data_IF_464816050938
#
_entry.id   IF_464816050938
#
_cell.length_a   1.000
_cell.length_b   1.000
_cell.length_c   1.000
_cell.angle_alpha   90.00
_cell.angle_beta   90.00
_cell.angle_gamma   90.00
#
_symmetry.space_group_name_H-M   'P 1'
#
loop_
_entity.id
_entity.type
_entity.pdbx_description
1 polymer ?
#
# COMPACT_ATOMS: atom_id res chain seq x y z
N UNK A 1 56.26 -0.25 30.34
CA UNK A 1 55.28 -0.72 31.11
C UNK A 1 54.58 0.07 32.24
N UNK A 2 53.22 0.53 32.06
CA UNK A 2 52.63 1.35 33.22
C UNK A 2 50.90 0.46 33.41
N UNK A 3 50.54 0.00 34.25
CA UNK A 3 49.47 -0.70 35.09
C UNK A 3 48.76 0.48 34.84
N UNK A 4 47.61 0.38 34.69
CA UNK A 4 46.07 1.45 34.32
C UNK A 4 45.46 0.78 35.43
N UNK A 5 45.08 1.59 36.35
CA UNK A 5 43.89 0.67 37.82
C UNK A 5 42.56 0.75 37.32
N UNK A 6 41.89 0.06 37.65
CA UNK A 6 40.40 -0.63 37.43
C UNK A 6 39.75 -0.18 38.44
N UNK A 7 38.50 0.92 38.26
CA UNK A 7 38.03 1.83 39.39
C UNK A 7 36.42 0.86 39.21
N UNK A 8 36.04 0.02 39.99
CA UNK A 8 35.01 -0.88 40.08
C UNK A 8 34.08 0.39 40.92
N UNK A 9 32.82 0.48 40.09
CA UNK A 9 31.52 1.65 40.79
C UNK A 9 30.35 0.62 41.27
N UNK A 10 30.47 0.57 42.94
CA UNK A 10 28.88 -0.08 43.59
C UNK A 10 28.12 0.35 43.47
N UNK A 11 27.02 0.14 43.02
CA UNK A 11 25.77 0.50 42.93
C UNK A 11 24.35 -0.09 44.11
N UNK A 12 24.70 0.85 45.19
CA UNK A 12 23.78 0.34 46.42
C UNK A 12 21.98 0.74 45.79
N UNK A 13 21.38 -0.58 46.00
CA UNK A 13 19.80 -0.92 45.83
C UNK A 13 19.61 -0.86 47.47
N UNK A 14 18.31 0.60 47.57
CA UNK A 14 17.80 0.85 48.79
C UNK A 14 16.43 0.22 48.29
N UNK A 15 15.84 -1.03 49.44
CA UNK A 15 14.58 -1.18 49.32
C UNK A 15 13.55 -0.46 49.97
N UNK A 16 12.31 -0.13 49.31
CA UNK A 16 11.59 0.41 50.49
C UNK A 16 10.43 -0.21 50.03
N UNK A 17 9.02 -0.34 50.68
CA UNK A 17 7.85 -1.13 51.03
C UNK A 17 6.74 -0.46 51.72
N UNK A 18 5.95 -0.83 51.04
CA UNK A 18 4.44 -0.95 51.84
C UNK A 18 3.92 0.07 52.01
N UNK A 19 2.46 0.69 51.95
CA UNK A 19 1.36 0.05 51.40
C UNK A 19 -0.06 1.01 51.27
N UNK A 20 -1.31 1.01 50.98
CA UNK A 20 -2.01 1.83 49.74
C UNK A 20 -3.05 2.53 50.56
N UNK A 21 -3.73 3.14 49.77
CA UNK A 21 -4.93 3.80 49.88
C UNK A 21 -5.91 4.53 48.68
N UNK A 22 -7.08 3.63 48.65
CA UNK A 22 -8.23 3.91 47.92
C UNK A 22 -8.11 5.01 46.84
N UNK A 23 -8.40 5.29 45.71
CA UNK A 23 -9.55 5.83 44.98
C UNK A 23 -10.76 5.64 44.74
N UNK A 24 -11.83 6.78 45.08
CA UNK A 24 -13.17 6.69 45.04
C UNK A 24 -13.27 6.45 43.24
N UNK A 25 -13.72 5.22 42.98
CA UNK A 25 -14.64 4.74 41.55
C UNK A 25 -15.85 5.68 41.60
N UNK A 26 -16.21 6.77 40.57
CA UNK A 26 -17.37 7.22 40.25
C UNK A 26 -16.81 7.34 38.70
N UNK A 27 -17.15 6.22 37.81
CA UNK A 27 -17.44 6.28 36.37
C UNK A 27 -17.88 5.19 35.89
N UNK A 28 -19.02 5.34 35.52
CA UNK A 28 -19.69 4.57 34.40
C UNK A 28 -19.56 4.15 33.15
N UNK A 29 -18.78 3.31 33.23
CA UNK A 29 -18.59 2.49 31.88
C UNK A 29 -19.97 1.80 31.37
N UNK A 30 -20.67 2.97 30.21
CA UNK A 30 -21.51 2.55 29.51
C UNK A 30 -20.09 1.57 28.29
N UNK A 31 -20.67 0.26 28.65
CA UNK A 31 -20.46 -1.39 27.73
C UNK A 31 -21.57 -0.59 26.94
N UNK A 32 -21.01 -0.47 25.44
CA UNK A 32 -21.75 -0.30 24.07
C UNK A 32 -22.01 -1.71 24.34
N UNK A 33 -23.40 -2.33 23.83
CA UNK A 33 -23.65 -3.99 23.45
C UNK A 33 -23.56 -4.09 22.20
N UNK A 34 -22.28 -4.24 21.01
CA UNK A 34 -21.89 -4.16 19.94
C UNK A 34 -22.88 -5.81 19.20
N UNK A 35 -23.97 -6.33 19.92
CA UNK A 35 -24.24 -7.82 19.33
C UNK A 35 -25.96 -7.35 18.61
N UNK A 36 -26.38 -6.11 19.01
CA UNK A 36 -27.43 -5.65 18.30
C UNK A 36 -27.90 -5.86 17.14
N UNK A 37 -26.42 -5.28 16.27
CA UNK A 37 -26.87 -5.04 14.57
C UNK A 37 -26.13 -6.06 13.98
N UNK A 38 -25.93 -7.19 14.47
CA UNK A 38 -25.78 -8.27 13.65
C UNK A 38 -26.70 -9.51 13.28
N UNK A 39 -27.44 -9.15 12.66
CA UNK A 39 -28.67 -10.58 12.44
C UNK A 39 -28.10 -11.36 11.72
N UNK A 40 -27.99 -12.82 11.97
CA UNK A 40 -27.68 -14.12 11.08
C UNK A 40 -27.65 -13.69 9.77
N UNK A 41 -28.79 -12.86 8.88
CA UNK A 41 -29.28 -12.12 7.90
C UNK A 41 -28.48 -11.77 7.10
N UNK A 42 -27.53 -10.70 7.65
CA UNK A 42 -26.54 -9.53 7.15
C UNK A 42 -25.06 -10.20 7.70
N UNK A 43 -24.53 -11.19 7.74
CA UNK A 43 -23.35 -11.74 7.23
C UNK A 43 -23.02 -12.69 6.70
N UNK A 44 -24.17 -13.13 5.75
CA UNK A 44 -23.93 -13.81 4.66
C UNK A 44 -23.71 -13.06 3.60
N UNK A 45 -23.98 -12.01 3.39
CA UNK A 45 -23.56 -10.44 2.64
C UNK A 45 -22.53 -9.67 2.35
N UNK A 46 -21.68 -9.87 3.74
CA UNK A 46 -20.76 -8.86 3.86
C UNK A 46 -19.23 -9.79 3.28
N UNK A 47 -19.43 -11.22 3.69
CA UNK A 47 -18.59 -12.33 3.27
C UNK A 47 -18.77 -12.10 1.62
N UNK A 48 -17.79 -11.02 0.94
CA UNK A 48 -17.70 -11.67 -0.53
C UNK A 48 -17.70 -13.09 -1.56
N UNK A 49 -18.91 -13.82 -0.67
CA UNK A 49 -19.47 -14.85 -1.68
C UNK A 49 -19.69 -14.42 -2.74
N UNK A 50 -18.93 -14.50 -3.59
CA UNK A 50 -18.87 -14.55 -5.18
C UNK A 50 -19.05 -16.49 -4.84
N UNK A 51 -19.99 -17.00 -5.06
CA UNK A 51 -20.28 -18.78 -5.41
C UNK A 51 -19.51 -18.84 -6.68
N UNK A 52 -18.15 -19.67 -6.46
CA UNK A 52 -17.06 -19.94 -7.43
C UNK A 52 -17.80 -20.67 -8.27
N UNK A 53 -18.06 -20.50 -9.52
CA UNK A 53 -18.43 -20.04 -11.14
C UNK A 53 -17.50 -20.14 -11.50
N UNK A 54 -15.95 -21.14 -11.18
CA UNK A 54 -14.79 -21.35 -11.99
C UNK A 54 -15.06 -20.69 -13.38
N UNK A 55 -14.40 -19.20 -13.42
CA UNK A 55 -14.65 -18.86 -14.68
C UNK A 55 -13.50 -20.06 -15.81
N UNK A 56 -14.14 -20.04 -17.24
CA UNK A 56 -13.60 -20.84 -18.45
C UNK A 56 -12.00 -20.78 -18.35
N UNK A 57 -11.14 -20.50 -17.03
CA UNK A 57 -9.75 -20.56 -17.52
C UNK A 57 -9.08 -21.79 -17.48
N UNK A 58 -10.13 -23.13 -17.17
CA UNK A 58 -9.29 -24.86 -16.79
C UNK A 58 -8.93 -25.23 -18.44
N UNK A 59 -9.25 -24.44 -19.71
CA UNK A 59 -8.69 -24.74 -21.12
C UNK A 59 -7.49 -24.49 -21.30
N UNK A 60 -6.50 -25.15 -20.85
CA UNK A 60 -5.50 -25.49 -21.14
C UNK A 60 -3.96 -25.04 -21.00
N UNK A 61 -4.14 -23.93 -20.29
CA UNK A 61 -2.57 -23.41 -19.51
C UNK A 61 -2.54 -23.98 -18.75
N UNK A 62 -1.43 -24.21 -17.66
CA UNK A 62 -1.04 -25.09 -16.60
C UNK A 62 -0.56 -23.10 -16.35
N UNK A 63 -1.01 -23.48 -14.59
CA UNK A 63 -0.50 -22.59 -13.93
C UNK A 63 0.87 -21.67 -13.91
N UNK A 64 1.90 -22.17 -14.46
CA UNK A 64 3.23 -21.91 -14.65
C UNK A 64 3.29 -21.34 -15.98
N UNK A 65 2.33 -20.80 -17.03
CA UNK A 65 2.61 -20.11 -18.03
C UNK A 65 2.00 -18.50 -17.79
N UNK A 66 3.51 -17.60 -17.30
CA UNK A 66 3.33 -16.32 -17.68
C UNK A 66 3.11 -15.85 -19.37
N UNK A 67 2.32 -14.65 -19.69
CA UNK A 67 2.34 -14.55 -21.00
C UNK A 67 3.90 -14.12 -21.79
N UNK A 68 4.27 -15.20 -22.44
CA UNK A 68 5.79 -14.48 -22.78
C UNK A 68 5.88 -14.33 -24.71
N UNK A 69 5.87 -12.87 -24.85
CA UNK A 69 6.19 -12.80 -26.75
C UNK A 69 6.70 -14.20 -27.27
N UNK A 70 6.91 -14.70 -28.05
CA UNK A 70 6.85 -15.38 -28.75
C UNK A 70 8.45 -15.24 -29.30
N UNK A 71 9.56 -15.70 -29.51
CA UNK A 71 11.32 -15.47 -29.69
C UNK A 71 12.02 -14.44 -28.60
N UNK A 72 11.30 -13.80 -27.63
CA UNK A 72 12.05 -12.79 -26.55
C UNK A 72 12.55 -14.19 -25.23
N UNK A 73 13.97 -13.45 -25.50
CA UNK A 73 14.42 -13.94 -24.13
C UNK A 73 14.22 -13.05 -22.95
N UNK A 74 13.83 -14.05 -21.73
CA UNK A 74 14.09 -12.88 -20.87
C UNK A 74 15.45 -12.15 -20.41
N UNK A 75 15.90 -11.35 -19.48
CA UNK A 75 16.93 -10.85 -19.33
C UNK A 75 17.39 -11.75 -18.21
N UNK A 76 18.64 -11.94 -17.90
CA UNK A 76 18.57 -13.17 -16.15
C UNK A 76 18.01 -11.73 -15.32
N UNK A 77 17.10 -12.50 -14.46
CA UNK A 77 16.49 -11.83 -13.20
C UNK A 77 17.76 -11.50 -12.34
N UNK A 78 17.46 -10.25 -11.85
CA UNK A 78 18.36 -9.55 -10.52
C UNK A 78 17.93 -9.75 -9.65
N UNK A 79 18.67 -10.43 -8.60
CA UNK A 79 18.33 -10.76 -7.09
C UNK A 79 18.13 -9.14 -6.40
N UNK A 80 16.73 -8.82 -6.16
CA UNK A 80 16.43 -8.06 -4.84
C UNK A 80 16.99 -8.00 -3.51
N UNK A 81 18.10 -7.78 -3.21
CA UNK A 81 18.33 -7.84 -2.13
C UNK A 81 18.02 -7.17 -0.46
N UNK A 82 17.05 -5.59 -0.96
CA UNK A 82 16.18 -5.13 -0.28
C UNK A 82 14.89 -4.22 -0.89
N UNK A 83 13.99 -5.03 0.19
CA UNK A 83 12.45 -4.80 -0.19
C UNK A 83 12.37 -3.91 0.66
N UNK A 84 11.54 -3.07 0.09
CA UNK A 84 10.86 -1.85 1.18
C UNK A 84 9.20 -1.66 0.10
N UNK A 85 8.29 -2.27 0.31
CA UNK A 85 7.09 -2.37 0.24
C UNK A 85 6.01 -0.85 0.51
N UNK A 86 5.61 -0.59 -0.68
CA UNK A 86 5.04 0.85 -0.99
C UNK A 86 3.31 0.28 -0.95
N UNK A 87 2.99 -0.15 0.46
CA UNK A 87 1.51 -0.58 0.21
C UNK A 87 0.56 0.64 0.36
N UNK A 88 0.23 1.09 -0.59
CA UNK A 88 -1.06 2.06 -0.86
C UNK A 88 -2.69 1.56 -0.32
N UNK A 89 -3.50 1.88 0.33
CA UNK A 89 -4.61 1.36 0.54
C UNK A 89 -5.28 0.43 -0.77
N UNK A 90 -6.05 -0.39 -0.61
CA UNK A 90 -6.35 -1.06 -1.98
C UNK A 90 -5.87 -1.26 -3.44
N UNK A 91 -4.47 -1.21 -2.86
CA UNK A 91 -3.36 -1.58 -4.33
C UNK A 91 -2.85 -2.95 -4.10
N UNK A 92 -3.63 -3.44 -3.49
CA UNK A 92 -3.15 -5.07 -3.72
C UNK A 92 -2.16 -5.43 -2.08
N UNK A 93 -3.01 -6.12 -0.74
CA UNK A 93 -2.76 -7.14 -0.16
C UNK A 93 -2.16 -7.78 -0.20
N UNK A 94 -2.93 -8.64 -1.22
CA UNK A 94 -1.98 -9.73 -1.70
C UNK A 94 -1.27 -10.15 -2.20
N UNK A 95 -0.54 -8.93 -2.76
CA UNK A 95 1.13 -8.84 -3.22
C UNK A 95 2.15 -9.07 -2.55
N UNK A 96 1.53 -9.16 -0.82
CA UNK A 96 2.88 -9.58 0.02
C UNK A 96 3.22 -11.24 -0.03
N UNK A 97 1.73 -11.63 -0.61
CA UNK A 97 2.27 -13.08 -0.45
C UNK A 97 3.44 -13.78 -1.90
N UNK A 98 3.74 -12.72 -2.65
CA UNK A 98 4.48 -12.79 -3.86
C UNK A 98 5.90 -12.71 -3.06
N UNK A 99 5.73 -11.35 -2.54
CA UNK A 99 7.09 -10.95 -1.82
C UNK A 99 7.55 -11.98 -0.98
N UNK A 100 6.70 -12.38 0.22
CA UNK A 100 7.10 -13.48 1.05
C UNK A 100 7.52 -14.92 0.35
N UNK A 101 6.83 -15.29 -0.67
CA UNK A 101 7.46 -16.44 -1.41
C UNK A 101 9.03 -15.78 -2.23
N UNK A 102 9.10 -14.85 -2.72
CA UNK A 102 10.35 -14.25 -3.29
C UNK A 102 11.72 -14.48 -2.43
N UNK A 103 10.80 -14.04 -1.41
CA UNK A 103 12.27 -13.78 -0.04
C UNK A 103 12.57 -14.87 0.88
N UNK A 104 11.76 -15.59 0.62
CA UNK A 104 11.41 -17.40 1.24
C UNK A 104 11.80 -18.52 0.33
N UNK A 105 12.15 -19.15 -0.45
CA UNK A 105 12.32 -19.45 -1.37
C UNK A 105 11.73 -21.44 -0.73
N UNK A 106 12.08 -21.05 0.44
CA UNK A 106 12.09 -22.54 1.37
C UNK A 106 10.20 -23.23 1.35
N UNK A 107 9.57 -21.44 1.80
CA UNK A 107 8.28 -21.77 2.09
C UNK A 107 7.56 -22.23 1.03
N UNK A 108 7.11 -23.89 1.45
CA UNK A 108 6.00 -24.23 0.97
C UNK A 108 4.92 -23.51 0.24
N UNK A 109 4.72 -24.02 -1.22
CA UNK A 109 4.12 -23.23 -1.91
C UNK A 109 2.35 -23.17 -1.44
N UNK A 110 1.82 -24.40 -0.59
CA UNK A 110 0.65 -24.35 -0.38
C UNK A 110 0.25 -23.70 0.70
N UNK A 111 1.52 -22.48 1.46
CA UNK A 111 1.36 -21.77 2.44
C UNK A 111 1.48 -20.11 2.23
N UNK A 112 0.15 -19.96 2.26
CA UNK A 112 0.19 -18.08 2.19
C UNK A 112 -1.16 -17.64 3.20
N UNK A 113 -1.48 -16.33 3.13
CA UNK A 113 -1.92 -16.01 3.78
C UNK A 113 -3.15 -15.80 3.80
N UNK A 114 -3.98 -16.17 2.89
CA UNK A 114 -5.43 -16.15 2.19
C UNK A 114 -6.21 -17.69 2.85
N UNK A 115 -5.21 -18.50 3.61
CA UNK A 115 -5.52 -19.80 3.95
C UNK A 115 -5.85 -20.17 5.00
N UNK A 116 -5.69 -19.00 5.91
CA UNK A 116 -6.15 -18.94 7.35
C UNK A 116 -7.83 -18.39 7.48
N UNK A 117 -8.15 -19.25 8.48
CA UNK A 117 -9.60 -19.20 9.17
C UNK A 117 -9.63 -17.63 9.46
N UNK A 118 -10.55 -17.32 10.06
CA UNK A 118 -11.03 -16.09 10.78
C UNK A 118 -10.81 -16.74 12.17
N UNK A 119 -10.91 -17.92 12.40
CA UNK A 119 -10.95 -18.61 13.93
C UNK A 119 -9.35 -18.46 14.17
N UNK A 120 -8.48 -19.22 13.35
CA UNK A 120 -7.36 -19.28 13.30
C UNK A 120 -6.20 -17.92 13.53
N UNK A 121 -6.73 -16.24 12.94
CA UNK A 121 -6.42 -15.29 12.89
C UNK A 121 -7.03 -14.63 14.56
N UNK A 122 -8.29 -15.24 15.27
CA UNK A 122 -8.54 -14.80 16.49
C UNK A 122 -7.87 -15.19 17.24
N UNK A 123 -7.41 -16.96 17.15
CA UNK A 123 -7.07 -17.37 18.24
C UNK A 123 -5.31 -17.59 18.43
N UNK A 124 -4.60 -16.06 17.27
CA UNK A 124 -3.25 -16.07 17.24
C UNK A 124 -3.29 -15.57 18.24
N UNK A 125 -1.63 -15.76 19.32
CA UNK A 125 -1.17 -15.24 20.55
C UNK A 125 -0.70 -13.38 20.14
N UNK A 126 -0.69 -13.24 18.55
CA UNK A 126 -0.59 -11.31 18.35
C UNK A 126 -1.58 -11.18 18.25
N UNK A 127 -3.12 -11.30 19.34
CA UNK A 127 -4.32 -11.06 18.90
C UNK A 127 -4.71 -9.75 17.47
N UNK A 128 -3.78 -10.46 16.76
CA UNK A 128 -4.13 -9.66 15.12
C UNK A 128 -5.69 -9.33 15.12
N UNK A 129 -6.21 -8.15 14.43
CA UNK A 129 -7.46 -8.26 14.11
C UNK A 129 -6.91 -8.51 12.36
N UNK A 130 -8.36 -9.18 12.18
CA UNK A 130 -8.48 -10.07 10.59
C UNK A 130 -7.72 -8.96 9.41
N UNK A 131 -7.58 -7.59 9.49
CA UNK A 131 -6.96 -6.94 8.69
C UNK A 131 -5.47 -6.85 8.88
N UNK A 132 -5.08 -8.06 9.61
CA UNK A 132 -3.52 -7.66 10.09
C UNK A 132 -3.22 -9.52 9.71
N UNK A 133 -3.60 -10.08 8.84
CA UNK A 133 -3.11 -11.32 8.74
C UNK A 133 -2.08 -11.51 7.65
N UNK A 134 -1.16 -10.60 7.20
CA UNK A 134 -0.22 -10.38 6.68
C UNK A 134 0.81 -10.21 7.92
N UNK A 135 0.47 -9.51 8.58
CA UNK A 135 1.66 -9.09 9.93
C UNK A 135 1.46 -10.98 10.60
N UNK A 136 0.36 -11.20 10.90
CA UNK A 136 0.17 -13.20 11.42
C UNK A 136 1.15 -13.78 10.47
N UNK A 137 0.86 -13.92 9.40
CA UNK A 137 2.00 -14.44 8.73
C UNK A 137 3.47 -14.08 8.56
N UNK A 138 3.77 -13.00 8.29
CA UNK A 138 5.31 -12.53 8.50
C UNK A 138 5.83 -12.96 10.07
N UNK A 139 5.19 -13.04 10.95
CA UNK A 139 5.52 -13.14 12.47
C UNK A 139 5.76 -14.54 12.28
N UNK A 140 4.90 -15.35 11.83
CA UNK A 140 4.42 -16.98 11.69
C UNK A 140 5.71 -17.65 10.58
N UNK A 141 5.72 -17.16 9.69
CA UNK A 141 6.51 -18.07 8.67
C UNK A 141 7.68 -17.21 7.89
N UNK A 142 8.26 -15.93 8.30
CA UNK A 142 9.31 -15.15 8.19
C UNK A 142 10.83 -15.78 9.02
N UNK A 143 10.94 -17.34 9.10
CA UNK A 143 11.50 -17.76 9.97
C UNK A 143 13.26 -17.86 9.31
N UNK A 144 14.35 -18.07 9.98
CA UNK A 144 15.45 -18.55 9.36
C UNK A 144 15.60 -19.98 8.04
N UNK A 145 14.13 -20.60 8.95
CA UNK A 145 13.94 -22.26 8.44
C UNK A 145 13.42 -21.83 6.74
N UNK A 146 12.18 -20.69 6.58
CA UNK A 146 12.32 -20.50 5.04
C UNK A 146 12.93 -19.64 4.51
N UNK A 147 13.61 -18.17 5.10
CA UNK A 147 14.09 -17.35 4.82
C UNK A 147 15.41 -17.25 4.84
N UNK A 148 16.03 -17.77 4.29
CA UNK A 148 17.98 -17.90 4.30
C UNK A 148 18.60 -16.87 4.39
N UNK A 149 17.78 -15.62 4.49
CA UNK A 149 18.28 -14.08 4.47
C UNK A 149 18.72 -13.37 3.35
N UNK A 150 19.02 -13.97 2.34
CA UNK A 150 19.36 -13.49 0.56
C UNK A 150 18.74 -11.94 0.72
N UNK A 151 17.28 -11.80 0.98
CA UNK A 151 16.37 -10.96 0.87
C UNK A 151 15.68 -10.60 1.94
N UNK A 152 15.81 -8.78 2.46
CA UNK A 152 15.48 -8.19 3.55
C UNK A 152 13.92 -7.66 3.26
N UNK A 153 13.31 -8.43 3.62
CA UNK A 153 11.87 -7.52 3.70
C UNK A 153 11.66 -6.98 5.17
N UNK A 154 11.51 -5.87 4.38
CA UNK A 154 11.22 -4.95 5.93
C UNK A 154 9.44 -4.89 6.19
N UNK A 155 9.10 -4.61 7.08
CA UNK A 155 7.41 -4.77 7.56
C UNK A 155 6.58 -4.44 6.42
N UNK A 156 6.29 -5.50 5.95
CA UNK A 156 4.99 -5.38 4.67
C UNK A 156 3.76 -5.64 5.36
N UNK A 157 3.42 -4.37 5.95
CA UNK A 157 2.25 -4.25 6.72
C UNK A 157 1.70 -3.35 6.83
N UNK A 158 0.46 -2.76 6.47
CA UNK A 158 -0.25 -1.68 7.23
C UNK A 158 0.10 -0.50 6.03
N UNK A 159 -0.37 0.20 5.99
CA UNK A 159 0.01 1.44 5.11
C UNK A 159 1.00 2.41 5.72
N UNK A 160 2.11 1.75 5.82
CA UNK A 160 3.03 2.89 6.23
C UNK A 160 3.86 3.52 4.74
N UNK A 161 4.04 4.64 5.11
CA UNK A 161 4.57 5.79 4.19
C UNK A 161 6.21 5.26 3.97
N UNK A 162 6.57 5.82 3.06
CA UNK A 162 7.89 5.78 2.90
C UNK A 162 8.79 7.15 3.83
N UNK A 163 9.93 6.38 4.44
CA UNK A 163 11.16 6.98 5.37
C UNK A 163 12.25 7.32 4.19
N UNK A 164 12.40 8.99 4.62
CA UNK A 164 13.68 9.24 3.69
C UNK A 164 14.93 8.08 3.82
N UNK A 165 15.19 7.45 4.92
CA UNK A 165 16.32 6.71 4.50
C UNK A 165 16.20 5.41 3.58
N UNK A 166 15.05 4.74 3.31
CA UNK A 166 14.23 4.17 2.46
C UNK A 166 14.05 4.49 1.19
N UNK A 167 13.83 5.70 0.43
CA UNK A 167 14.07 6.08 -0.33
C UNK A 167 15.72 6.34 -0.46
N UNK A 168 16.69 6.66 0.15
CA UNK A 168 17.80 6.53 -0.42
C UNK A 168 18.52 5.46 -0.42
N UNK A 169 18.09 4.17 -0.11
CA UNK A 169 18.24 2.72 -0.06
C UNK A 169 17.69 2.44 -1.19
N UNK A 170 17.01 2.68 -2.02
CA UNK A 170 15.95 1.68 -3.14
C UNK A 170 15.68 0.75 -2.45
N UNK A 171 15.36 0.16 -3.48
CA UNK A 171 14.85 -1.55 -3.53
C UNK A 171 13.11 -1.41 -3.30
N UNK A 172 12.63 -0.05 -3.51
CA UNK A 172 11.14 0.18 -3.25
C UNK A 172 10.17 -0.45 -4.30
N UNK A 173 9.03 -1.61 -4.01
CA UNK A 173 8.46 -2.27 -4.67
C UNK A 173 7.02 -1.93 -4.37
N UNK A 174 5.88 -1.15 -5.48
CA UNK A 174 4.79 -0.68 -5.19
C UNK A 174 3.79 -1.27 -6.33
N UNK A 175 2.67 -1.42 -5.87
CA UNK A 175 1.39 -1.72 -6.65
C UNK A 175 0.40 -0.65 -6.81
N UNK A 176 0.04 0.07 -7.91
CA UNK A 176 -1.02 1.12 -8.15
C UNK A 176 -1.72 0.77 -8.71
N UNK A 177 -2.81 1.57 -8.45
CA UNK A 177 -4.37 1.29 -9.32
C UNK A 177 -4.96 2.47 -9.47
N UNK A 178 -5.65 2.23 -10.32
CA UNK A 178 -6.49 3.41 -10.97
C UNK A 178 -7.64 3.95 -9.65
N UNK A 179 -7.42 5.29 -9.22
CA UNK A 179 -8.18 6.25 -8.20
C UNK A 179 -9.25 6.12 -7.80
N UNK A 180 -9.91 5.88 -8.84
CA UNK A 180 -11.94 6.02 -8.59
C UNK A 180 -11.99 4.40 -8.28
N UNK A 181 -11.33 3.61 -8.80
CA UNK A 181 -11.54 2.11 -8.22
C UNK A 181 -10.85 1.90 -6.92
N UNK A 182 -9.85 3.00 -6.39
CA UNK A 182 -9.03 2.76 -5.51
C UNK A 182 -10.03 2.98 -4.21
N UNK A 183 -10.30 4.49 -4.74
CA UNK A 183 -10.90 4.84 -4.08
C UNK A 183 -12.84 4.49 -3.35
N UNK A 184 -13.47 3.88 -4.02
CA UNK A 184 -14.79 3.27 -4.21
C UNK A 184 -14.40 2.06 -3.65
N UNK A 185 -13.54 1.46 -3.67
CA UNK A 185 -13.18 0.03 -3.02
C UNK A 185 -12.82 0.34 -1.40
N UNK A 186 -11.81 1.46 -1.21
CA UNK A 186 -11.60 1.78 0.15
C UNK A 186 -13.54 2.30 0.62
N UNK A 187 -13.96 3.20 0.34
CA UNK A 187 -15.40 3.54 0.79
C UNK A 187 -16.11 2.46 1.00
N UNK A 188 -16.27 1.41 0.34
CA UNK A 188 -16.99 0.02 0.46
C UNK A 188 -16.64 -0.67 1.36
N UNK A 189 -15.43 -0.68 1.47
CA UNK A 189 -14.86 -1.34 2.89
C UNK A 189 -14.25 -1.18 4.10
N UNK A 190 -13.95 0.26 4.32
CA UNK A 190 -13.77 1.35 5.29
C UNK A 190 -14.63 1.50 6.26
N UNK A 191 -14.58 1.27 7.70
CA UNK A 191 -15.40 2.87 8.29
C UNK A 191 -17.13 2.20 8.54
N UNK A 192 -17.85 3.18 9.24
CA UNK A 192 -19.23 3.01 9.16
C UNK A 192 -19.89 3.90 8.23
N UNK A 193 -20.17 3.55 7.34
CA UNK A 193 -21.02 5.03 6.71
C UNK A 193 -21.70 5.76 7.73
N UNK A 194 -21.80 7.23 7.44
CA UNK A 194 -22.15 8.59 7.87
C UNK A 194 -21.31 8.65 9.45
N UNK A 195 -20.12 8.21 9.53
CA UNK A 195 -19.12 8.86 9.90
C UNK A 195 -18.10 10.34 9.60
N UNK A 196 -17.42 10.90 11.00
CA UNK A 196 -17.01 12.09 10.34
C UNK A 196 -15.90 11.38 9.22
N UNK A 197 -15.33 10.19 9.26
CA UNK A 197 -14.04 9.30 8.62
C UNK A 197 -14.84 8.81 7.17
N UNK A 198 -16.08 8.40 7.59
CA UNK A 198 -16.78 8.08 6.64
C UNK A 198 -18.02 8.20 6.06
N UNK A 199 -18.26 9.51 5.29
CA UNK A 199 -19.42 10.27 4.77
C UNK A 199 -20.56 9.57 3.87
N UNK A 200 -21.31 9.69 4.10
CA UNK A 200 -22.54 9.39 3.22
C UNK A 200 -22.09 8.99 1.85
N UNK A 201 -21.32 10.36 1.18
CA UNK A 201 -21.23 10.79 -0.18
C UNK A 201 -20.21 10.04 -0.47
N UNK A 202 -20.18 9.43 -1.82
CA UNK A 202 -18.94 9.27 -1.58
C UNK A 202 -17.63 10.39 -2.63
N UNK A 203 -18.47 11.48 -3.24
CA UNK A 203 -17.28 12.39 -3.66
C UNK A 203 -16.61 13.00 -2.58
N UNK A 204 -17.71 13.02 -1.13
CA UNK A 204 -17.38 14.09 0.03
C UNK A 204 -15.82 12.92 0.25
N UNK A 205 -16.13 11.62 0.63
CA UNK A 205 -15.00 10.21 0.71
C UNK A 205 -14.04 10.81 -0.48
N UNK A 206 -13.86 10.71 -1.46
CA UNK A 206 -13.24 11.34 -2.34
C UNK A 206 -12.26 12.31 -2.09
N UNK A 207 -12.77 13.44 -2.20
CA UNK A 207 -12.66 14.70 -1.43
C UNK A 207 -11.70 14.26 -0.37
N UNK A 208 -12.06 13.58 0.49
CA UNK A 208 -11.13 13.49 2.03
C UNK A 208 -9.88 12.56 1.87
N UNK A 209 -9.82 11.83 0.39
CA UNK A 209 -8.85 10.66 0.21
C UNK A 209 -7.86 10.92 -1.04
N UNK A 210 -8.04 12.11 -1.59
CA UNK A 210 -7.89 11.97 -2.98
C UNK A 210 -5.86 12.24 -2.50
N UNK A 211 -5.34 11.75 -3.67
CA UNK A 211 -3.43 12.30 -3.68
C UNK A 211 -3.08 11.18 -2.66
N UNK A 212 -4.06 9.80 -1.66
CA UNK A 212 -3.15 9.08 -1.22
C UNK A 212 -2.26 8.36 -1.93
N UNK A 213 -1.87 7.64 -3.22
CA UNK A 213 -0.76 7.37 -3.52
C UNK A 213 0.16 8.43 -3.89
N UNK A 214 -0.09 9.54 -4.65
CA UNK A 214 0.78 10.34 -4.50
C UNK A 214 1.58 10.90 -3.13
N UNK A 215 0.72 10.98 -2.12
CA UNK A 215 0.87 11.04 -0.58
C UNK A 215 2.04 10.41 -0.31
N UNK A 216 1.67 8.72 -0.36
CA UNK A 216 2.56 8.07 0.04
C UNK A 216 4.07 7.72 0.04
N UNK A 217 4.29 7.98 -1.43
CA UNK A 217 5.48 8.32 -2.24
C UNK A 217 6.77 9.34 -2.02
N UNK A 218 5.80 10.67 -1.27
CA UNK A 218 6.30 11.93 -0.43
C UNK A 218 6.42 11.26 1.10
N UNK A 219 6.62 10.79 1.49
CA UNK A 219 6.67 10.00 2.87
C UNK A 219 5.46 10.79 4.06
N UNK A 220 4.21 10.84 3.37
CA UNK A 220 3.12 11.51 3.86
C UNK A 220 1.42 10.71 3.95
N UNK A 221 1.70 10.37 5.02
CA UNK A 221 0.38 9.15 5.39
C UNK A 221 -0.81 9.53 4.15
N UNK A 222 -1.84 9.06 3.40
CA UNK A 222 -2.96 8.84 2.99
C UNK A 222 -3.90 9.52 4.22
N UNK A 223 -3.75 9.11 5.33
CA UNK A 223 -4.86 9.72 6.11
C UNK A 223 -4.27 9.93 7.71
N UNK A 224 -3.97 11.00 8.41
CA UNK A 224 -4.23 11.35 10.05
C UNK A 224 -5.55 11.54 10.68
N UNK A 225 -5.69 10.41 11.42
CA UNK A 225 -6.81 10.08 11.96
C UNK A 225 -7.33 11.49 13.02
N UNK A 226 -5.76 11.95 13.68
CA UNK A 226 -6.05 12.78 14.45
C UNK A 226 -6.21 14.84 14.28
N UNK A 227 -6.18 14.75 12.66
CA UNK A 227 -5.66 15.81 11.79
C UNK A 227 -6.72 16.00 10.40
N UNK A 228 -8.22 16.26 10.93
CA UNK A 228 -9.52 16.18 10.04
C UNK A 228 -8.87 17.64 8.94
N UNK A 229 -7.90 18.36 9.24
CA UNK A 229 -7.96 19.41 8.33
C UNK A 229 -6.63 18.51 6.70
N UNK A 230 -6.30 17.72 7.53
CA UNK A 230 -5.03 16.95 7.04
C UNK A 230 -6.07 15.88 5.73
N UNK A 231 -7.37 15.57 5.90
CA UNK A 231 -7.94 14.62 5.09
C UNK A 231 -8.84 15.50 3.58
N UNK A 232 -8.53 16.63 3.71
CA UNK A 232 -8.75 17.54 2.65
C UNK A 232 -7.60 18.10 1.91
N UNK A 233 -5.95 17.89 2.36
CA UNK A 233 -4.83 17.84 1.80
C UNK A 233 -4.40 17.79 0.34
N UNK A 234 -4.85 18.90 -0.71
CA UNK A 234 -4.60 18.89 -1.51
C UNK A 234 -3.23 19.24 -2.14
N UNK A 235 -2.48 17.61 -3.05
CA UNK A 235 -1.23 17.43 -3.23
C UNK A 235 -0.86 18.80 -4.20
N UNK A 236 0.16 19.84 -3.71
CA UNK A 236 0.69 20.42 -4.60
C UNK A 236 1.41 20.48 -5.85
N UNK A 237 1.62 21.42 -6.97
CA UNK A 237 2.37 21.03 -8.39
C UNK A 237 3.56 19.75 -8.07
N UNK A 238 4.40 20.73 -7.22
CA UNK A 238 5.67 20.58 -6.91
C UNK A 238 5.96 19.46 -6.32
N UNK A 239 4.99 18.85 -5.27
CA UNK A 239 4.79 17.60 -4.49
C UNK A 239 4.12 16.74 -6.01
N UNK A 240 3.58 16.65 -6.68
CA UNK A 240 3.24 15.46 -7.64
C UNK A 240 4.34 15.61 -8.75
N UNK A 241 4.82 16.57 -8.93
CA UNK A 241 6.04 16.36 -10.14
C UNK A 241 7.38 15.67 -8.77
N UNK A 242 7.52 16.08 -7.53
CA UNK A 242 8.29 15.61 -6.78
C UNK A 242 8.22 13.38 -6.87
N UNK A 243 6.74 13.47 -6.86
CA UNK A 243 6.26 11.92 -6.63
C UNK A 243 6.62 10.69 -7.97
N UNK A 244 6.30 12.20 -9.32
CA UNK A 244 6.84 11.57 -10.70
C UNK A 244 8.21 11.36 -10.65
N UNK A 245 8.92 12.40 -10.34
CA UNK A 245 10.56 12.03 -10.40
C UNK A 245 10.74 10.69 -9.84
N UNK A 246 10.09 11.07 -8.49
CA UNK A 246 10.74 9.58 -7.64
C UNK A 246 10.23 8.46 -8.41
N UNK A 247 8.48 8.01 -8.61
CA UNK A 247 8.28 7.15 -9.18
C UNK A 247 9.20 6.59 -10.48
N UNK A 248 9.55 7.52 -11.12
CA UNK A 248 10.86 6.91 -12.86
C UNK A 248 12.65 6.84 -12.16
N UNK A 249 12.60 7.22 -10.77
CA UNK A 249 13.76 6.73 -10.42
C UNK A 249 14.02 5.71 -10.44
N UNK A 250 15.45 4.97 -10.05
CA UNK A 250 16.43 4.09 -9.80
C UNK A 250 15.53 3.24 -8.18
N UNK A 251 15.02 4.30 -7.58
CA UNK A 251 15.36 3.91 -6.11
C UNK A 251 13.66 2.96 -6.06
N UNK A 252 12.62 3.07 -7.10
CA UNK A 252 11.85 2.31 -7.20
C UNK A 252 11.81 1.29 -8.08
N UNK A 253 12.30 -0.16 -7.78
CA UNK A 253 12.71 -1.13 -8.02
C UNK A 253 11.78 -2.22 -9.32
N UNK A 254 10.30 -2.05 -8.48
CA UNK A 254 9.07 -2.19 -9.07
C UNK A 254 7.98 -1.86 -8.76
N UNK A 255 7.51 -1.51 -10.53
CA UNK A 255 5.86 -0.76 -10.10
C UNK A 255 4.93 -2.11 -11.01
N UNK A 256 3.76 -2.53 -10.33
CA UNK A 256 2.73 -3.19 -10.40
C UNK A 256 1.32 -2.54 -10.65
N UNK A 257 0.67 -2.76 -11.47
CA UNK A 257 -0.65 -2.44 -11.54
C UNK A 257 -1.71 -3.79 -10.60
N UNK A 258 -2.41 -3.10 -9.59
CA UNK A 258 -3.54 -3.92 -9.61
C UNK A 258 -4.70 -4.79 -10.58
N UNK A 259 -5.29 -3.76 -11.18
CA UNK A 259 -5.79 -3.83 -12.51
C UNK A 259 -5.39 -5.28 -14.09
N UNK A 260 -4.25 -5.17 -13.83
CA UNK A 260 -3.33 -6.28 -14.46
C UNK A 260 -2.37 -7.04 -13.23
N UNK A 261 -3.22 -7.87 -12.33
CA UNK A 261 -2.51 -8.54 -11.50
C UNK A 261 -1.77 -9.26 -11.85
N UNK A 262 -2.07 -10.68 -12.90
CA UNK A 262 -1.55 -11.56 -13.21
C UNK A 262 0.13 -10.77 -14.02
N UNK A 263 -0.49 -10.70 -14.68
CA UNK A 263 1.25 -9.29 -15.63
C UNK A 263 2.04 -8.89 -14.26
N UNK A 264 1.64 -8.10 -13.52
CA UNK A 264 2.13 -7.74 -12.34
C UNK A 264 2.91 -9.13 -11.44
N UNK A 265 2.31 -9.81 -11.20
CA UNK A 265 2.85 -11.40 -10.77
C UNK A 265 4.21 -11.50 -11.69
N UNK A 266 3.96 -12.00 -13.11
CA UNK A 266 4.63 -12.03 -14.20
C UNK A 266 5.79 -11.59 -13.94
N UNK A 267 5.58 -9.68 -14.11
CA UNK A 267 6.46 -8.84 -14.34
C UNK A 267 7.39 -9.24 -13.50
N UNK A 268 7.09 -9.07 -12.29
CA UNK A 268 7.89 -9.36 -10.70
C UNK A 268 9.11 -10.40 -10.97
N UNK A 269 8.17 -11.65 -11.46
CA UNK A 269 9.55 -12.93 -11.41
C UNK A 269 10.03 -12.76 -12.46
N UNK A 270 9.69 -11.99 -13.74
CA UNK A 270 10.62 -11.74 -14.77
C UNK A 270 11.88 -10.83 -14.44
N UNK A 271 11.74 -9.92 -13.39
CA UNK A 271 12.48 -8.67 -13.51
C UNK A 271 13.33 -9.55 -12.64
N UNK A 272 13.27 -9.98 -11.43
CA UNK A 272 14.09 -10.83 -9.93
C UNK A 272 14.02 -12.22 -9.64
N UNK A 273 13.16 -13.06 -10.69
CA UNK A 273 13.59 -13.96 -10.86
C UNK A 273 12.56 -14.60 -9.84
N UNK A 274 12.95 -16.16 -9.08
CA UNK A 274 11.98 -16.91 -8.09
C UNK A 274 10.90 -17.73 -8.29
N UNK A 275 10.57 -18.66 -7.46
CA UNK A 275 9.76 -19.25 -8.21
C UNK A 275 8.47 -18.97 -7.77
N UNK A 276 7.16 -18.96 -9.33
CA UNK A 276 5.79 -18.52 -9.15
C UNK A 276 5.05 -19.62 -8.20
N UNK A 277 4.42 -19.51 -7.67
CA UNK A 277 3.35 -20.18 -6.94
C UNK A 277 1.80 -19.69 -7.01
N UNK A 278 0.89 -20.70 -7.86
CA UNK A 278 -0.39 -20.37 -7.68
C UNK A 278 -1.31 -19.43 -7.05
N UNK A 279 -1.08 -19.34 -5.98
CA UNK A 279 -1.25 -18.77 -4.79
C UNK A 279 -1.59 -16.67 -5.11
N UNK A 280 -0.08 -16.97 -5.78
CA UNK A 280 0.49 -15.20 -5.86
C UNK A 280 -0.86 -14.83 -7.27
N UNK A 281 -1.20 -15.78 -7.90
CA UNK A 281 -1.83 -14.86 -9.29
C UNK A 281 -3.63 -14.62 -8.08
N UNK A 282 -4.27 -15.27 -6.95
CA UNK A 282 -5.32 -14.98 -5.95
C UNK A 282 -4.76 -13.21 -5.83
N UNK A 283 -5.97 -12.88 -6.68
CA UNK A 283 -6.26 -11.23 -6.42
C UNK A 283 -7.11 -11.23 -4.98
N UNK A 284 -7.75 -11.27 -4.06
CA UNK A 284 -8.73 -11.41 -3.26
C UNK A 284 -9.76 -10.24 -2.60
N UNK A 285 -9.40 -9.00 -3.64
CA UNK A 285 -10.24 -7.65 -3.80
C UNK A 285 -10.02 -7.68 -5.44
N UNK A 286 -10.36 -8.77 -6.10
CA UNK A 286 -10.68 -8.28 -7.74
C UNK A 286 -11.45 -7.24 -7.79
N UNK A 287 -11.17 -5.70 -8.79
CA UNK A 287 -12.07 -5.30 -8.65
C UNK A 287 -13.63 -4.87 -8.94
N UNK A 288 -13.98 -3.87 -10.01
CA UNK A 288 -15.08 -4.11 -10.46
C UNK A 288 -15.13 -5.12 -11.89
N UNK A 289 -13.73 -5.17 -12.04
CA UNK A 289 -13.77 -6.37 -12.96
C UNK A 289 -12.60 -7.50 -12.17
N UNK A 290 -13.02 -8.66 -13.07
CA UNK A 290 -12.52 -10.27 -13.09
C UNK A 290 -11.47 -10.40 -13.69
N UNK A 291 -11.85 -9.36 -15.05
CA UNK A 291 -11.04 -9.55 -16.43
C UNK A 291 -10.45 -8.45 -16.60
N UNK A 292 -8.86 -8.79 -17.90
CA UNK A 292 -8.20 -7.74 -18.35
C UNK A 292 -9.60 -6.85 -19.64
N UNK A 293 -10.44 -7.57 -19.34
CA UNK A 293 -11.19 -7.29 -20.68
C UNK A 293 -12.48 -6.41 -20.65
N UNK A 294 -12.98 -6.76 -19.15
CA UNK A 294 -14.08 -6.02 -18.85
C UNK A 294 -13.31 -4.50 -17.83
N UNK A 295 -11.76 -4.25 -17.80
CA UNK A 295 -11.19 -3.25 -17.65
C UNK A 295 -12.35 -1.61 -17.67
N UNK A 296 -12.64 -1.98 -19.37
CA UNK A 296 -13.87 -0.70 -19.92
C UNK A 296 -15.27 -1.09 -19.35
N UNK A 297 -16.07 -2.24 -18.79
CA UNK A 297 -17.19 -2.21 -17.83
C UNK A 297 -16.76 -1.58 -16.32
N UNK A 298 -15.96 -1.63 -16.48
CA UNK A 298 -15.53 -1.06 -14.57
C UNK A 298 -15.90 0.68 -15.10
N UNK A 299 -15.70 0.97 -16.59
CA UNK A 299 -16.40 2.25 -16.36
C UNK A 299 -17.59 2.72 -16.51
N UNK A 300 -18.71 1.65 -16.44
CA UNK A 300 -20.17 1.39 -16.29
C UNK A 300 -20.41 0.93 -14.96
N UNK A 301 -19.69 0.86 -13.93
CA UNK A 301 -20.40 0.51 -13.01
C UNK A 301 -20.79 1.44 -11.94
N UNK A 302 -22.10 0.60 -11.34
CA UNK A 302 -23.27 2.26 -10.93
C UNK A 302 -22.47 2.65 -9.82
N UNK A 303 -21.35 2.13 -8.90
CA UNK A 303 -20.45 2.92 -7.83
C UNK A 303 -19.75 3.68 -8.21
N UNK A 304 -18.77 3.42 -9.74
CA UNK A 304 -18.47 4.86 -10.12
C UNK A 304 -18.50 6.04 -10.83
N UNK A 305 -20.08 6.05 -11.27
CA UNK A 305 -20.78 7.03 -11.65
C UNK A 305 -20.67 8.57 -11.43
N UNK A 306 -20.43 8.58 -10.12
CA UNK A 306 -19.84 9.43 -8.92
C UNK A 306 -18.53 9.61 -8.92
N UNK A 307 -17.80 9.17 -9.53
CA UNK A 307 -16.27 9.37 -9.22
C UNK A 307 -15.71 9.38 -10.71
N UNK A 308 -14.87 10.72 -10.94
CA UNK A 308 -14.16 10.53 -12.19
C UNK A 308 -12.21 10.46 -12.05
N UNK A 309 -11.71 10.84 -13.08
CA UNK A 309 -10.04 11.17 -13.13
C UNK A 309 -9.89 12.50 -12.32
N UNK A 310 -11.40 13.73 -12.23
CA UNK A 310 -10.72 15.09 -11.97
C UNK A 310 -11.28 15.02 -10.24
N UNK A 311 -12.01 14.34 -9.84
CA UNK A 311 -12.08 14.48 -7.95
C UNK A 311 -10.59 13.91 -7.54
N UNK A 312 -9.20 13.13 -8.32
CA UNK A 312 -8.42 12.45 -7.78
C UNK A 312 -7.59 12.97 -9.09
N UNK A 313 -6.88 13.89 -9.10
CA UNK A 313 -6.48 14.24 -10.28
C UNK A 313 -4.53 13.72 -9.78
N UNK A 314 -4.33 14.32 -8.88
CA UNK A 314 -2.94 13.68 -8.42
C UNK A 314 -2.74 12.18 -8.82
N UNK A 315 -3.41 11.36 -7.61
CA UNK A 315 -3.40 10.01 -8.01
C UNK A 315 -3.45 9.85 -9.52
N UNK A 316 -4.20 10.48 -10.14
CA UNK A 316 -4.32 9.98 -11.74
C UNK A 316 -3.12 10.03 -12.30
N UNK A 317 -2.97 11.32 -12.15
CA UNK A 317 -1.51 11.28 -12.92
C UNK A 317 -0.18 10.23 -12.50
N UNK A 318 -0.33 10.10 -10.97
CA UNK A 318 0.62 8.59 -11.12
C UNK A 318 0.20 7.63 -11.40
N UNK A 319 -0.81 7.17 -11.26
CA UNK A 319 -1.25 5.88 -12.44
C UNK A 319 -0.85 6.06 -13.66
N UNK A 320 -1.24 6.97 -14.49
CA UNK A 320 -0.68 7.34 -15.97
C UNK A 320 0.70 7.16 -15.72
N UNK A 321 1.58 7.85 -15.05
CA UNK A 321 3.23 7.14 -15.00
C UNK A 321 3.37 5.84 -14.38
N UNK A 322 2.57 5.65 -13.64
CA UNK A 322 2.73 4.03 -13.24
C UNK A 322 2.69 3.29 -14.23
N UNK A 323 1.13 3.50 -15.20
CA UNK A 323 0.90 2.58 -16.32
C UNK A 323 1.81 2.64 -17.79
N UNK A 324 2.63 3.62 -17.80
CA UNK A 324 3.75 4.01 -18.56
C UNK A 324 4.63 2.88 -18.28
N UNK A 325 5.04 3.38 -16.92
CA UNK A 325 6.73 2.60 -16.84
C UNK A 325 6.29 1.20 -16.98
N UNK A 326 4.87 0.49 -16.19
CA UNK A 326 4.48 -1.08 -16.49
C UNK A 326 4.60 -1.23 -17.74
N UNK A 327 4.15 -0.66 -18.65
CA UNK A 327 4.23 -1.41 -20.25
C UNK A 327 5.26 -1.14 -20.29
N UNK A 328 5.83 -0.62 -20.26
CA UNK A 328 7.73 -0.15 -20.79
C UNK A 328 8.37 -1.50 -20.11
N UNK A 329 8.41 -2.13 -19.07
CA UNK A 329 8.79 -3.26 -18.57
C UNK A 329 8.02 -4.39 -18.72
N UNK A 330 7.01 -4.72 -18.98
CA UNK A 330 6.26 -6.00 -19.80
C UNK A 330 6.73 -5.98 -21.10
N UNK A 331 7.13 -4.87 -22.06
CA UNK A 331 7.76 -5.64 -23.22
C UNK A 331 9.39 -5.33 -23.11
N UNK A 332 10.09 -4.80 -22.14
CA UNK A 332 11.22 -5.11 -21.76
C UNK A 332 11.81 -6.69 -21.64
N UNK A 333 10.79 -7.28 -20.65
CA UNK A 333 11.07 -8.68 -20.20
C UNK A 333 10.09 -9.45 -20.93
N UNK A 334 9.73 -9.16 -21.76
CA UNK A 334 9.04 -9.78 -22.98
C UNK A 334 8.09 -10.88 -22.47
N UNK A 335 6.77 -9.80 -22.17
CA UNK A 335 5.61 -10.30 -21.37
C UNK A 335 4.87 -9.66 -21.99
N UNK A 336 3.91 -10.36 -22.47
CA UNK A 336 2.51 -9.46 -23.12
C UNK A 336 1.63 -8.97 -23.21
N UNK A 337 2.05 -7.53 -23.54
CA UNK A 337 1.00 -6.46 -22.85
C UNK A 337 -0.42 -6.71 -23.42
N UNK A 338 -1.19 -6.66 -22.14
CA UNK A 338 -2.24 -6.77 -22.79
C UNK A 338 -3.57 -5.98 -23.74
N UNK A 339 -4.16 -6.51 -24.22
CA UNK A 339 -5.04 -5.54 -25.25
C UNK A 339 -5.47 -4.30 -25.09
N UNK A 340 -6.24 -4.69 -23.98
CA UNK A 340 -6.94 -3.60 -22.82
C UNK A 340 -5.93 -2.29 -22.54
N UNK A 341 -4.77 -2.74 -22.24
CA UNK A 341 -3.77 -2.23 -21.75
C UNK A 341 -3.77 -1.56 -22.75
N UNK A 342 -3.27 -1.54 -24.17
CA UNK A 342 -2.69 -1.25 -24.88
C UNK A 342 -3.68 -0.28 -25.33
N UNK A 343 -5.16 -0.36 -25.66
CA UNK A 343 -5.74 0.48 -25.96
C UNK A 343 -6.01 1.94 -25.14
N UNK A 344 -6.01 1.25 -23.59
CA UNK A 344 -5.94 2.39 -22.14
C UNK A 344 -4.93 3.59 -22.21
N UNK A 345 -3.62 2.88 -22.98
CA UNK A 345 -2.88 4.67 -23.66
C UNK A 345 -3.22 4.94 -24.97
N UNK A 346 -3.84 4.69 -25.72
CA UNK A 346 -4.07 5.61 -27.20
C UNK A 346 -5.25 6.05 -27.07
N UNK A 347 -6.20 6.37 -25.75
CA UNK A 347 -7.82 6.42 -25.95
C UNK A 347 -7.34 7.62 -25.01
N UNK A 348 -6.46 7.96 -24.46
CA UNK A 348 -6.96 9.24 -22.73
C UNK A 348 -6.10 9.74 -21.99
N UNK A 349 -4.92 9.35 -22.79
CA UNK A 349 -3.72 10.29 -22.00
C UNK A 349 -3.80 12.33 -22.30
N UNK A 350 -4.54 12.31 -22.64
CA UNK A 350 -4.23 14.16 -22.73
C UNK A 350 -3.84 14.74 -20.89
N UNK A 351 -3.41 15.82 -20.77
CA UNK A 351 -2.70 15.70 -19.58
C UNK A 351 -3.99 16.34 -19.07
N UNK A 352 -4.21 16.81 -18.14
CA UNK A 352 -5.51 17.16 -17.35
C UNK A 352 -4.43 18.49 -16.35
N UNK A 353 -4.66 19.40 -18.04
CA UNK A 353 -4.11 20.16 -17.73
C UNK A 353 -4.90 21.96 -16.96
N UNK A 354 -6.24 21.09 -16.55
CA UNK A 354 -7.00 22.01 -15.72
C UNK A 354 -6.70 21.96 -14.27
N UNK A 355 -5.76 21.24 -13.43
CA UNK A 355 -5.39 20.81 -12.29
C UNK A 355 -5.10 22.35 -11.64
N UNK A 356 -3.95 22.34 -12.02
CA UNK A 356 -2.55 23.34 -11.55
C UNK A 356 -3.47 24.91 -12.17
N UNK A 357 -4.17 25.90 -11.69
CA UNK A 357 -4.04 27.12 -12.39
C UNK A 357 -3.30 27.22 -12.66
N UNK A 358 -2.32 27.83 -14.08
CA UNK A 358 -1.43 28.60 -14.21
C UNK A 358 -0.69 29.90 -13.05
N UNK A 359 -0.30 29.68 -12.18
CA UNK A 359 0.44 30.67 -11.17
C UNK A 359 1.33 31.87 -12.23
N UNK A 360 0.81 32.08 -13.24
CA UNK A 360 1.22 32.73 -14.17
C UNK A 360 0.42 33.80 -14.34
N UNK A 361 0.18 34.82 -13.09
CA UNK A 361 -0.91 35.81 -12.92
C UNK A 361 -0.61 37.36 -12.12
N UNK A 362 0.33 36.89 -10.97
CA UNK A 362 0.63 37.90 -10.25
C UNK A 362 1.89 37.50 -9.99
N UNK A 363 3.02 38.80 -10.33
CA UNK A 363 4.57 39.64 -10.47
C UNK A 363 3.82 40.50 -9.20
N UNK A 364 3.80 39.88 -7.97
CA UNK A 364 4.28 41.05 -6.54
C UNK A 364 5.65 41.05 -6.85
N UNK A 365 5.93 42.46 -6.87
CA UNK A 365 6.26 43.19 -6.93
C UNK A 365 7.04 43.63 -5.46
N UNK A 366 7.43 42.27 -5.01
CA UNK A 366 8.43 42.41 -3.68
C UNK A 366 9.40 43.60 -3.60
N UNK A 367 9.49 44.84 -3.81
CA UNK A 367 10.22 45.57 -3.35
C UNK A 367 9.78 46.70 -3.06
N UNK A 368 9.81 46.34 -1.43
CA UNK A 368 10.02 47.33 -0.05
C UNK A 368 10.26 46.57 1.44
N UNK A 369 11.35 46.64 1.52
CA UNK A 369 11.85 46.74 3.28
C UNK A 369 11.74 46.20 4.01
N UNK A 370 12.43 44.83 5.07
CA UNK A 370 12.95 45.97 5.71
C UNK A 370 14.03 44.77 6.56
N UNK A 371 14.75 45.18 7.51
CA UNK A 371 15.87 44.58 8.21
C UNK A 371 15.32 44.20 9.55
N UNK A 372 15.41 43.01 10.16
CA UNK A 372 15.25 42.39 11.60
C UNK A 372 15.96 41.54 12.06
N UNK A 373 17.12 41.81 12.08
CA UNK A 373 17.89 40.98 13.23
C UNK A 373 16.97 40.64 14.52
N UNK A 374 17.08 39.36 14.61
CA UNK A 374 16.95 38.94 16.22
C UNK A 374 17.56 37.04 16.82
N UNK A 375 18.41 37.37 17.13
CA UNK A 375 19.08 36.54 17.45
C UNK A 375 18.52 34.90 18.90
N UNK A 376 18.66 33.77 18.72
CA UNK A 376 18.39 33.05 20.30
C UNK A 376 17.75 31.95 19.94
N UNK A 377 18.45 30.86 20.82
CA UNK A 377 17.92 29.89 21.32
C UNK A 377 17.57 28.33 20.41
N UNK A 378 18.24 27.72 20.33
CA UNK A 378 18.65 26.55 21.15
C UNK A 378 18.04 25.30 21.54
N UNK A 379 18.62 23.82 21.52
CA UNK A 379 17.61 22.93 21.71
C UNK A 379 16.26 22.59 21.95
N UNK A 380 15.40 21.68 21.52
CA UNK A 380 15.54 20.48 22.17
C UNK A 380 15.28 19.53 21.82
N UNK A 381 16.05 18.25 22.50
CA UNK A 381 16.37 16.64 21.80
C UNK A 381 15.01 16.03 22.62
N UNK A 382 14.77 14.71 22.12
CA UNK A 382 14.57 13.27 22.72
C UNK A 382 12.68 13.57 21.90
N UNK A 383 13.20 12.21 21.52
CA UNK A 383 12.10 11.36 21.20
C UNK A 383 12.58 9.50 20.62
N UNK A 384 13.13 8.96 21.50
CA UNK A 384 13.35 7.08 21.59
C UNK A 384 12.96 6.63 22.30
N UNK A 385 12.20 6.00 21.94
CA UNK A 385 11.45 4.82 22.48
C UNK A 385 11.26 3.30 21.61
#
# INVERSE_FOLDING_TARGET
>A
MMPVALAMVMVVVAASSIMPAQLVAAGGKRTYDFQRDLTPHNLEKLVCGGSGGGSEWQRGGGVDECPLVPGHTRPPPQLLKHIRWLHAPKTGTSFGTCLIHYACPLLPGSIYPHKFTLEEAQNSSSGASPSELMRFFLERYKTKEYCPGDVHLRKMWGHKTLKETEIKQGGIVGMFRDPRIRDYSEYRVHGHIGTSRHPRNISTYVSMYRGCQTKMLLCKPCNRPKDPEFWFYNTTKQELETAIRLLRSEKISFVGLTDYWRESICLFHAMFGGNITEHEFTNTRPGVSNTAEDIHATMNHPGLEHISAADDPADWEIFKVAKEIFVTRLVQYGIEVPASLKRSMSLNDQPVQRYFPDSNGDSIDDDDAAQGNDDDDAADDDDQA
#
